data_IF_149463766543
#
_entry.id   IF_149463766543
#
_cell.length_a   1.000
_cell.length_b   1.000
_cell.length_c   1.000
_cell.angle_alpha   90.00
_cell.angle_beta   90.00
_cell.angle_gamma   90.00
#
_symmetry.space_group_name_H-M   'P 1'
#
loop_
_entity.id
_entity.type
_entity.pdbx_description
1 polymer ?
#
# COMPACT_ATOMS: atom_id res chain seq x y z
N UNK A 1 -30.81 15.67 -20.24
CA UNK A 1 -29.39 16.23 -20.66
C UNK A 1 -28.06 15.66 -21.17
N UNK A 2 -27.49 15.16 -22.24
CA UNK A 2 -26.80 14.12 -22.78
C UNK A 2 -25.62 14.13 -21.71
N UNK A 3 -24.86 15.55 -21.72
CA UNK A 3 -23.69 15.61 -20.28
C UNK A 3 -23.78 15.29 -19.43
N UNK A 4 -24.88 15.21 -18.59
CA UNK A 4 -25.25 14.93 -17.20
C UNK A 4 -25.34 13.46 -17.26
N UNK A 5 -26.14 12.79 -18.22
CA UNK A 5 -25.94 11.59 -18.25
C UNK A 5 -24.63 10.51 -18.20
N UNK A 6 -23.53 11.15 -19.28
CA UNK A 6 -22.27 10.63 -19.18
C UNK A 6 -21.67 11.06 -18.38
N UNK A 7 -21.73 12.10 -17.29
CA UNK A 7 -20.93 12.53 -16.00
C UNK A 7 -21.35 11.75 -14.80
N UNK A 8 -22.28 10.98 -14.90
CA UNK A 8 -22.77 9.59 -13.92
C UNK A 8 -22.47 8.31 -14.64
N UNK A 9 -22.61 7.97 -15.59
CA UNK A 9 -22.00 6.74 -16.22
C UNK A 9 -20.87 6.93 -16.05
N UNK A 10 -19.70 7.67 -15.97
CA UNK A 10 -18.04 7.80 -16.12
C UNK A 10 -18.00 7.87 -14.34
N UNK A 11 -18.46 8.51 -13.62
CA UNK A 11 -18.76 8.32 -11.94
C UNK A 11 -18.57 6.56 -11.83
N UNK A 12 -19.98 5.80 -12.29
CA UNK A 12 -20.19 4.89 -12.01
C UNK A 12 -19.00 3.63 -12.59
N UNK A 13 -18.33 4.20 -13.30
CA UNK A 13 -16.87 3.65 -14.28
C UNK A 13 -15.79 3.64 -12.99
N UNK A 14 -15.86 4.99 -12.79
CA UNK A 14 -14.31 4.91 -12.15
C UNK A 14 -14.40 4.44 -10.45
N UNK A 15 -15.93 4.47 -10.07
CA UNK A 15 -16.18 3.75 -8.73
C UNK A 15 -15.81 2.34 -8.76
N UNK A 16 -16.66 1.67 -9.92
CA UNK A 16 -16.29 0.49 -9.95
C UNK A 16 -14.72 -0.12 -10.35
N UNK A 17 -14.09 0.66 -11.10
CA UNK A 17 -12.47 0.18 -10.86
C UNK A 17 -11.52 0.56 -10.03
N UNK A 18 -12.30 1.36 -8.52
CA UNK A 18 -11.78 1.89 -7.48
C UNK A 18 -12.16 0.47 -6.68
N UNK A 19 -13.37 0.37 -6.63
CA UNK A 19 -13.59 -0.98 -5.81
C UNK A 19 -12.62 -2.14 -6.12
N UNK A 20 -12.65 -2.15 -7.39
CA UNK A 20 -11.82 -3.52 -8.03
C UNK A 20 -10.23 -3.32 -7.84
N UNK A 21 -9.86 -2.28 -7.50
CA UNK A 21 -8.28 -1.62 -7.20
C UNK A 21 -8.11 -1.99 -5.38
N UNK A 22 -9.17 -1.71 -5.15
CA UNK A 22 -8.32 -1.73 -3.52
C UNK A 22 -9.60 -1.68 -2.49
N UNK A 23 -9.94 -2.17 -1.31
CA UNK A 23 -10.82 -2.71 -0.67
C UNK A 23 -10.83 -1.10 0.15
N UNK A 24 -9.93 -0.18 0.33
CA UNK A 24 -10.05 1.04 0.87
C UNK A 24 -11.12 2.02 0.32
N UNK A 25 -11.25 1.94 -1.13
CA UNK A 25 -12.20 2.59 -1.73
C UNK A 25 -13.63 2.31 -1.33
N UNK A 26 -14.15 1.53 -0.92
CA UNK A 26 -15.27 0.78 -0.06
C UNK A 26 -15.45 1.98 0.75
N UNK A 27 -14.31 2.26 1.57
CA UNK A 27 -15.04 3.87 1.99
C UNK A 27 -15.35 5.29 1.60
N UNK A 28 -14.29 5.17 0.48
CA UNK A 28 -14.55 6.46 -0.41
C UNK A 28 -15.99 6.47 -1.00
N UNK A 29 -16.80 5.39 -1.71
CA UNK A 29 -17.57 5.15 -1.83
C UNK A 29 -18.54 5.21 -1.03
N UNK A 30 -18.81 4.91 0.35
CA UNK A 30 -19.81 5.57 1.62
C UNK A 30 -19.42 6.66 1.74
N UNK A 31 -18.20 7.18 2.18
CA UNK A 31 -17.98 8.91 2.13
C UNK A 31 -19.36 9.77 0.78
N UNK A 32 -18.94 9.23 -0.42
CA UNK A 32 -19.59 9.66 -1.16
C UNK A 32 -21.29 9.82 -1.51
N UNK A 33 -21.63 8.54 -1.02
CA UNK A 33 -23.13 8.67 -0.79
C UNK A 33 -23.51 9.14 0.91
N UNK A 34 -23.14 9.72 1.43
CA UNK A 34 -23.32 10.05 2.15
C UNK A 34 -23.04 11.90 2.46
N UNK A 35 -22.18 12.12 1.20
CA UNK A 35 -22.25 13.40 1.01
C UNK A 35 -23.45 13.96 -0.18
N UNK A 36 -24.05 12.56 -0.90
CA UNK A 36 -25.34 12.70 -1.53
C UNK A 36 -26.49 13.28 -0.63
N UNK A 37 -26.39 12.04 -0.05
CA UNK A 37 -27.49 12.76 1.17
C UNK A 37 -27.31 13.65 1.92
N UNK A 38 -26.12 14.54 2.35
CA UNK A 38 -25.67 16.07 2.66
C UNK A 38 -26.38 16.89 1.33
N UNK A 39 -25.76 16.69 0.38
CA UNK A 39 -25.94 18.24 -0.47
C UNK A 39 -27.03 17.78 -1.50
N UNK A 40 -27.47 16.50 -2.37
CA UNK A 40 -27.28 15.93 -3.32
C UNK A 40 -28.62 15.25 -3.27
N UNK A 41 -29.48 15.23 -2.35
CA UNK A 41 -30.36 14.49 -2.35
C UNK A 41 -31.55 13.97 -3.24
N UNK A 42 -31.56 15.43 -4.10
CA UNK A 42 -32.50 15.13 -5.64
C UNK A 42 -31.99 14.02 -6.42
N UNK A 43 -30.70 13.79 -6.39
CA UNK A 43 -30.02 12.59 -7.07
C UNK A 43 -30.50 11.64 -6.87
N UNK A 44 -31.32 10.94 -5.47
CA UNK A 44 -31.94 9.81 -5.67
C UNK A 44 -33.18 9.46 -6.43
N UNK A 45 -33.73 10.62 -6.65
CA UNK A 45 -34.50 10.94 -7.97
C UNK A 45 -34.28 10.69 -9.17
N UNK A 46 -33.19 10.07 -9.43
CA UNK A 46 -32.46 10.52 -11.05
C UNK A 46 -32.38 9.11 -11.27
N UNK A 47 -32.81 8.62 -12.43
CA UNK A 47 -32.16 6.87 -13.13
C UNK A 47 -31.02 7.10 -13.23
N UNK A 48 -30.10 8.07 -13.82
CA UNK A 48 -28.88 8.18 -13.70
C UNK A 48 -27.90 8.14 -12.63
N UNK A 49 -28.64 8.84 -11.20
CA UNK A 49 -27.73 8.07 -10.38
C UNK A 49 -27.94 6.15 -9.88
N UNK A 50 -29.01 5.92 -10.19
CA UNK A 50 -29.11 4.39 -10.04
C UNK A 50 -28.23 3.71 -11.42
N UNK A 51 -28.52 4.07 -12.38
CA UNK A 51 -27.22 3.64 -13.26
C UNK A 51 -25.86 3.43 -13.11
N UNK A 52 -25.45 4.74 -12.61
CA UNK A 52 -23.92 4.88 -11.56
C UNK A 52 -23.93 3.73 -10.70
N UNK A 53 -25.01 3.83 -10.16
CA UNK A 53 -24.79 2.93 -8.49
C UNK A 53 -25.14 1.51 -8.70
N UNK A 54 -25.57 1.02 -10.21
CA UNK A 54 -25.31 -0.46 -10.85
C UNK A 54 -24.02 -0.49 -11.13
N UNK A 55 -23.38 0.18 -12.27
CA UNK A 55 -22.65 -0.33 -12.99
C UNK A 55 -21.05 -0.42 -11.61
N UNK A 56 -21.34 0.68 -10.30
CA UNK A 56 -20.01 0.46 -9.20
C UNK A 56 -20.23 -0.68 -8.38
N UNK A 57 -21.71 -1.32 -8.64
CA UNK A 57 -21.85 -2.27 -8.19
C UNK A 57 -21.19 -3.42 -8.98
N UNK A 58 -21.74 -3.41 -9.95
CA UNK A 58 -21.03 -4.55 -11.04
C UNK A 58 -19.38 -4.86 -10.77
N UNK A 59 -18.25 -3.49 -10.45
CA UNK A 59 -17.34 -4.02 -10.46
C UNK A 59 -17.00 -4.81 -9.18
N UNK A 60 -17.60 -5.00 -8.27
CA UNK A 60 -17.51 -5.91 -6.87
C UNK A 60 -18.05 -7.06 -7.18
N UNK A 61 -18.37 -7.46 -8.34
CA UNK A 61 -18.44 -8.78 -8.70
C UNK A 61 -17.48 -9.87 -8.66
N UNK A 62 -16.58 -9.76 -9.05
CA UNK A 62 -14.76 -10.28 -9.51
C UNK A 62 -14.91 -10.88 -8.21
N UNK A 63 -14.33 -9.42 -7.32
CA UNK A 63 -14.27 -9.48 -6.07
C UNK A 63 -14.55 -10.57 -5.02
N UNK A 64 -16.26 -10.35 -5.06
CA UNK A 64 -17.44 -11.22 -4.47
C UNK A 64 -17.25 -13.02 -4.90
N UNK A 65 -17.19 -13.36 -6.42
CA UNK A 65 -17.13 -14.48 -7.12
C UNK A 65 -15.92 -15.30 -6.26
N UNK A 66 -14.45 -14.23 -6.45
CA UNK A 66 -13.45 -14.76 -6.44
C UNK A 66 -13.29 -14.98 -4.95
N UNK A 67 -14.05 -14.29 -3.73
CA UNK A 67 -14.27 -14.45 -2.30
C UNK A 67 -14.56 -15.97 -2.10
N UNK A 68 -16.02 -16.24 -3.05
CA UNK A 68 -16.79 -17.59 -2.62
C UNK A 68 -16.00 -18.22 -2.92
N UNK A 69 -15.29 -18.19 -4.16
CA UNK A 69 -14.31 -19.67 -4.92
C UNK A 69 -13.33 -19.67 -3.99
N UNK A 70 -13.14 -19.07 -3.01
CA UNK A 70 -11.56 -18.99 -2.48
C UNK A 70 -11.79 -18.97 -0.74
N UNK A 71 -13.25 -19.31 -0.44
CA UNK A 71 -13.34 -18.98 0.90
C UNK A 71 -13.42 -18.21 1.90
N UNK A 72 -13.84 -17.04 0.88
CA UNK A 72 -13.99 -15.84 1.73
C UNK A 72 -12.33 -15.30 2.76
N UNK A 73 -11.55 -15.43 1.87
CA UNK A 73 -9.86 -15.73 2.09
C UNK A 73 -9.42 -13.97 2.45
N UNK A 74 -9.93 -13.16 1.76
CA UNK A 74 -9.56 -11.55 1.82
C UNK A 74 -10.42 -11.21 3.33
N UNK A 75 -11.71 -11.85 3.91
CA UNK A 75 -11.93 -11.52 4.86
C UNK A 75 -11.51 -11.85 5.86
N UNK A 76 -11.19 -12.69 5.57
CA UNK A 76 -10.06 -13.96 7.27
C UNK A 76 -8.87 -12.90 6.92
N UNK A 77 -8.15 -12.85 6.01
CA UNK A 77 -6.98 -12.04 6.09
C UNK A 77 -7.18 -10.76 7.03
N UNK A 78 -8.41 -9.64 6.40
CA UNK A 78 -8.44 -8.55 7.51
C UNK A 78 -8.70 -8.77 8.80
N UNK A 79 -9.55 -9.79 9.49
CA UNK A 79 -9.94 -10.02 10.53
C UNK A 79 -8.86 -10.30 11.02
N UNK A 80 -7.94 -11.38 10.80
CA UNK A 80 -6.98 -11.42 11.32
C UNK A 80 -5.79 -10.39 12.01
N UNK A 81 -5.36 -9.44 10.94
CA UNK A 81 -5.26 -7.99 11.17
C UNK A 81 -5.98 -7.18 11.91
N UNK A 82 -6.85 -7.07 12.35
CA UNK A 82 -8.09 -5.96 13.48
C UNK A 82 -7.60 -6.95 14.27
N UNK A 83 -6.90 -8.03 15.29
CA UNK A 83 -6.68 -7.90 16.52
C UNK A 83 -6.29 -6.34 17.10
N UNK A 84 -7.24 -6.18 18.01
CA UNK A 84 -7.17 -4.82 18.64
C UNK A 84 -6.03 -4.98 19.67
N UNK A 85 -4.61 -4.50 19.87
CA UNK A 85 -3.76 -4.15 20.58
C UNK A 85 -3.17 -3.30 20.47
N UNK A 86 -3.38 -2.01 21.35
CA UNK A 86 -3.14 -0.74 21.57
C UNK A 86 -1.49 -0.62 22.01
N UNK A 87 -0.83 0.25 20.71
CA UNK A 87 0.61 -0.04 21.25
C UNK A 87 1.30 1.69 20.99
N UNK A 88 1.44 2.47 21.60
CA UNK A 88 1.47 3.92 21.96
C UNK A 88 2.73 4.18 20.80
N UNK A 89 4.05 3.59 20.87
CA UNK A 89 4.48 3.68 19.94
C UNK A 89 4.72 3.55 18.75
N UNK A 90 3.44 2.20 18.28
CA UNK A 90 3.03 2.09 16.51
C UNK A 90 2.50 3.42 16.47
N UNK A 91 1.49 4.24 17.25
CA UNK A 91 0.44 4.54 16.92
C UNK A 91 1.46 6.15 16.74
N UNK A 92 2.20 6.62 17.11
CA UNK A 92 3.20 7.98 17.46
C UNK A 92 4.36 7.41 15.57
N UNK A 93 4.64 6.30 15.46
CA UNK A 93 5.71 6.04 14.48
C UNK A 93 4.61 5.96 13.18
N UNK A 94 3.55 5.48 13.27
CA UNK A 94 2.57 5.96 12.15
C UNK A 94 1.94 6.97 12.16
N UNK A 95 1.74 8.00 12.51
CA UNK A 95 1.07 9.41 12.60
C UNK A 95 2.66 10.07 11.81
N UNK A 96 4.07 9.99 12.04
CA UNK A 96 5.32 10.72 12.15
C UNK A 96 4.87 9.90 10.44
N UNK A 97 4.96 8.74 9.95
CA UNK A 97 5.19 8.28 9.13
C UNK A 97 4.04 8.88 7.98
N UNK A 98 2.93 8.81 8.27
CA UNK A 98 1.87 9.83 7.44
C UNK A 98 2.21 10.93 7.36
N UNK A 99 3.21 11.59 8.29
CA UNK A 99 3.25 13.53 7.98
C UNK A 99 4.23 13.74 7.02
N UNK A 100 5.24 12.46 7.26
CA UNK A 100 6.60 12.53 6.19
C UNK A 100 5.70 12.01 4.64
N UNK A 101 5.08 10.97 4.24
CA UNK A 101 4.26 10.54 3.17
C UNK A 101 4.06 11.93 2.47
N UNK A 102 2.60 12.53 3.31
CA UNK A 102 2.48 14.12 2.84
C UNK A 102 3.09 15.10 2.63
N UNK A 103 4.39 15.04 3.34
CA UNK A 103 4.84 16.30 3.65
C UNK A 103 4.59 17.49 4.72
N UNK A 104 5.42 17.77 5.16
CA UNK A 104 5.45 18.53 6.60
C UNK A 104 4.38 19.56 6.44
N UNK A 105 4.79 20.15 5.41
CA UNK A 105 4.49 21.42 5.25
C UNK A 105 3.37 21.68 4.30
N UNK A 106 2.45 20.37 3.79
CA UNK A 106 1.32 20.19 3.19
C UNK A 106 0.42 19.67 4.04
N UNK A 107 0.76 19.25 5.17
CA UNK A 107 0.20 18.80 6.48
C UNK A 107 -0.33 19.84 7.04
N UNK A 108 0.12 21.20 6.92
CA UNK A 108 0.30 22.34 8.20
C UNK A 108 -1.38 23.14 6.82
N UNK A 109 -0.78 22.99 5.61
CA UNK A 109 -1.37 24.13 4.52
C UNK A 109 -2.96 23.12 4.93
N UNK A 110 -3.03 21.58 5.07
CA UNK A 110 -4.26 21.24 5.02
C UNK A 110 -4.92 21.30 6.36
N UNK A 111 -4.13 21.32 7.32
CA UNK A 111 -4.99 22.30 8.70
C UNK A 111 -5.45 23.11 8.76
N UNK A 112 -4.52 24.04 8.09
CA UNK A 112 -5.30 25.75 8.04
C UNK A 112 -5.93 26.30 7.15
N UNK A 113 -6.41 25.05 5.97
CA UNK A 113 -7.23 25.12 5.05
C UNK A 113 -8.66 24.50 5.56
N UNK A 114 -8.63 23.27 6.15
CA UNK A 114 -10.03 22.74 7.06
C UNK A 114 -10.31 23.50 8.48
N UNK A 115 -9.65 24.24 9.11
CA UNK A 115 -9.71 24.87 9.99
C UNK A 115 -10.21 26.35 9.18
N UNK A 116 -10.02 26.98 8.45
CA UNK A 116 -10.86 28.02 7.69
C UNK A 116 -11.82 27.68 6.83
N UNK A 117 -12.23 26.35 6.42
CA UNK A 117 -13.79 25.91 6.13
C UNK A 117 -14.54 26.17 7.42
N UNK A 118 -14.17 25.67 8.40
CA UNK A 118 -15.38 25.81 9.92
C UNK A 118 -15.27 26.85 9.87
N UNK A 119 -15.13 28.38 9.57
CA UNK A 119 -15.05 29.81 9.92
C UNK A 119 -15.97 30.11 8.52
N UNK A 120 -15.39 30.02 7.32
CA UNK A 120 -15.81 30.12 6.14
C UNK A 120 -16.04 28.98 5.17
N UNK A 121 -17.28 28.51 5.31
CA UNK A 121 -17.78 27.43 4.15
C UNK A 121 -17.72 27.43 3.01
N UNK A 122 -16.88 26.61 2.03
CA UNK A 122 -17.26 26.67 0.61
C UNK A 122 -17.52 25.58 0.48
N UNK A 123 -19.11 25.50 -0.82
CA UNK A 123 -19.51 24.11 -0.81
C UNK A 123 -18.41 22.83 -1.36
N UNK A 124 -17.75 22.93 -2.07
CA UNK A 124 -16.39 22.38 -3.35
C UNK A 124 -15.67 22.10 -2.13
N UNK A 125 -15.09 22.37 -1.12
CA UNK A 125 -13.98 22.20 0.03
C UNK A 125 -14.38 21.45 0.74
N UNK A 126 -15.29 21.65 1.50
CA UNK A 126 -16.87 21.42 2.14
C UNK A 126 -16.89 19.56 1.78
N UNK A 127 -17.21 19.37 0.64
CA UNK A 127 -17.19 18.24 -0.36
C UNK A 127 -16.02 17.61 -0.23
N UNK A 128 -14.84 17.87 -0.84
CA UNK A 128 -13.35 17.31 -0.29
C UNK A 128 -13.25 16.68 1.24
N UNK A 129 -13.82 17.36 2.04
CA UNK A 129 -13.04 17.23 3.41
C UNK A 129 -14.43 16.15 3.68
N UNK A 130 -15.64 16.25 3.26
CA UNK A 130 -16.45 15.29 4.00
C UNK A 130 -15.95 13.49 3.05
N UNK A 131 -15.50 13.87 1.76
CA UNK A 131 -15.01 12.25 1.48
C UNK A 131 -13.77 12.04 2.13
N UNK A 132 -12.94 12.82 2.30
CA UNK A 132 -11.60 12.62 3.24
C UNK A 132 -11.45 12.37 4.57
N UNK A 133 -12.41 13.03 5.17
CA UNK A 133 -11.84 12.88 6.78
C UNK A 133 -12.62 10.99 7.15
N UNK A 134 -13.30 10.77 6.90
CA UNK A 134 -14.10 9.47 7.19
C UNK A 134 -13.17 8.48 7.03
N UNK A 135 -12.45 8.19 5.72
CA UNK A 135 -11.17 7.47 5.55
C UNK A 135 -10.27 7.30 6.49
N UNK A 136 -9.83 9.11 6.72
CA UNK A 136 -8.76 9.30 7.57
C UNK A 136 -8.84 8.66 9.20
N UNK A 137 -9.94 9.04 9.24
CA UNK A 137 -10.43 8.83 10.84
C UNK A 137 -10.43 7.22 11.21
N UNK A 138 -11.39 6.61 10.06
CA UNK A 138 -11.08 5.01 9.97
C UNK A 138 -9.97 4.29 9.68
N UNK A 139 -9.15 4.85 9.27
CA UNK A 139 -7.69 4.32 9.03
C UNK A 139 -6.81 4.34 10.12
N UNK A 140 -7.43 5.66 10.50
CA UNK A 140 -6.20 6.06 11.44
C UNK A 140 -6.65 5.00 13.20
N UNK A 141 -8.15 4.77 13.20
CA UNK A 141 -8.28 4.17 14.31
C UNK A 141 -8.28 2.64 13.88
N UNK A 142 -8.12 1.95 13.22
CA UNK A 142 -7.43 1.20 12.63
C UNK A 142 -6.04 0.48 13.00
N UNK A 143 -5.40 1.50 13.00
CA UNK A 143 -3.63 1.56 13.48
C UNK A 143 -3.55 1.58 14.15
N UNK A 144 -4.28 2.49 15.10
CA UNK A 144 -4.48 3.18 16.54
C UNK A 144 -4.20 1.43 17.20
N UNK A 145 -5.37 0.46 17.07
CA UNK A 145 -5.70 -0.97 17.31
C UNK A 145 -5.22 -1.67 16.98
N UNK A 146 -4.17 -2.11 15.66
CA UNK A 146 -3.46 -3.07 15.09
C UNK A 146 -2.52 -2.86 15.15
N UNK A 147 -1.23 -3.24 15.39
CA UNK A 147 0.43 -3.20 15.20
C UNK A 147 0.27 -3.85 13.29
N UNK A 148 0.14 -4.54 12.78
CA UNK A 148 -0.33 -5.20 11.73
C UNK A 148 -0.46 -3.93 10.74
N UNK A 149 -0.96 -3.06 10.89
CA UNK A 149 -1.71 -1.94 10.08
C UNK A 149 -0.32 -0.93 9.66
N UNK A 150 -0.61 -0.77 8.30
CA UNK A 150 0.37 0.08 7.45
C UNK A 150 -0.11 2.09 7.20
N UNK A 151 0.73 2.95 7.51
CA UNK A 151 0.82 4.29 8.30
C UNK A 151 -0.30 4.58 6.40
N UNK A 152 0.16 4.03 5.73
CA UNK A 152 -0.45 4.38 4.13
C UNK A 152 -1.98 4.31 4.37
N UNK A 153 -2.24 3.51 4.98
CA UNK A 153 -3.91 3.32 4.18
C UNK A 153 -5.01 4.10 4.66
N UNK A 154 -4.54 5.61 5.52
CA UNK A 154 -5.47 6.82 5.22
C UNK A 154 -5.16 7.71 3.93
N UNK A 155 -4.21 7.60 3.65
CA UNK A 155 -3.79 7.84 1.84
C UNK A 155 -4.38 8.46 1.52
N UNK A 156 -5.44 7.71 0.61
CA UNK A 156 -6.68 8.44 0.03
C UNK A 156 -6.88 9.58 0.39
N UNK A 157 -7.95 9.44 2.06
CA UNK A 157 -8.37 10.40 2.68
C UNK A 157 -7.26 11.85 2.50
N UNK A 158 -5.94 11.62 2.80
CA UNK A 158 -5.42 13.11 2.49
C UNK A 158 -5.13 13.26 0.74
N UNK A 159 -5.06 12.75 0.25
CA UNK A 159 -4.83 12.74 -1.46
C UNK A 159 -6.27 13.71 -1.80
N UNK A 160 -7.63 13.47 -0.94
CA UNK A 160 -8.50 14.18 -1.39
C UNK A 160 -8.03 15.59 -0.80
N UNK A 161 -7.38 15.98 0.46
CA UNK A 161 -7.35 17.24 0.57
C UNK A 161 -6.08 18.05 -0.13
N UNK A 162 -5.75 17.60 -0.88
CA UNK A 162 -4.38 18.23 -1.40
C UNK A 162 -4.75 19.44 -2.25
N UNK A 163 -5.75 19.13 -2.80
CA UNK A 163 -6.52 20.73 -3.45
C UNK A 163 -6.73 21.84 -2.64
N UNK A 164 -7.35 21.46 -0.97
CA UNK A 164 -6.99 22.39 0.02
C UNK A 164 -5.99 23.29 0.16
N UNK A 165 -5.42 22.32 0.81
CA UNK A 165 -3.67 22.57 0.44
C UNK A 165 -3.00 23.83 -0.73
N UNK A 166 -3.27 23.34 -1.69
CA UNK A 166 -3.42 23.85 -2.75
C UNK A 166 -3.85 25.42 -3.33
N UNK A 167 -5.04 25.62 -2.50
CA UNK A 167 -5.76 26.57 -2.50
C UNK A 167 -5.16 27.40 -1.97
N UNK A 168 -4.57 27.22 -0.32
CA UNK A 168 -3.86 27.69 1.06
C UNK A 168 -2.52 28.41 0.86
N UNK A 169 -2.37 27.56 -0.78
CA UNK A 169 -0.81 28.27 -0.75
C UNK A 169 -1.16 29.03 -1.80
N UNK A 170 -1.83 29.15 -2.37
CA UNK A 170 -2.00 30.21 -3.19
C UNK A 170 -2.35 31.39 -3.04
N UNK A 171 -3.31 31.30 -1.91
CA UNK A 171 -3.83 32.52 -0.81
C UNK A 171 -2.59 33.25 -0.35
N UNK A 172 -1.56 32.43 0.09
CA UNK A 172 -0.34 33.11 0.52
C UNK A 172 0.38 33.90 -1.02
N UNK A 173 -0.24 33.96 -1.64
CA UNK A 173 1.02 34.37 -3.06
C UNK A 173 0.45 36.17 -3.14
N UNK A 174 0.07 36.40 -2.17
CA UNK A 174 0.25 37.71 -1.56
C UNK A 174 1.48 38.39 -0.93
N UNK A 175 2.14 37.26 -0.10
CA UNK A 175 3.11 37.22 0.75
C UNK A 175 3.92 36.40 -0.28
N UNK A 176 4.94 36.78 -0.99
CA UNK A 176 5.62 36.29 -1.92
C UNK A 176 7.11 35.74 -1.44
N UNK A 177 7.36 36.16 -0.71
CA UNK A 177 8.51 35.35 1.00
C UNK A 177 8.10 34.16 0.78
N UNK A 178 6.89 34.25 1.56
CA UNK A 178 6.37 32.75 2.36
C UNK A 178 5.81 31.68 1.38
N UNK A 179 4.92 32.28 0.05
CA UNK A 179 5.01 31.48 -1.20
C UNK A 179 6.46 31.30 -1.63
N UNK A 180 7.21 31.47 -2.15
CA UNK A 180 8.38 30.87 -2.39
C UNK A 180 8.87 30.28 -1.61
N UNK A 181 9.31 30.56 -0.44
CA UNK A 181 9.95 29.44 0.87
C UNK A 181 9.28 28.30 1.08
N UNK A 182 7.53 28.29 1.31
CA UNK A 182 6.44 26.77 1.34
C UNK A 182 6.65 26.08 -0.04
N UNK A 183 6.97 26.70 -1.03
CA UNK A 183 6.98 25.93 -2.28
C UNK A 183 8.40 25.54 -2.68
N UNK A 184 9.69 26.40 -2.47
CA UNK A 184 11.22 25.93 -2.39
C UNK A 184 11.10 24.45 -1.25
N UNK A 185 10.71 24.66 -0.67
CA UNK A 185 10.63 23.92 1.03
C UNK A 185 10.31 22.26 0.46
N UNK A 186 9.01 22.17 -0.48
CA UNK A 186 7.94 21.05 -0.82
C UNK A 186 9.00 20.29 -1.87
N UNK A 187 9.54 21.04 -2.79
CA UNK A 187 10.10 20.97 -4.31
C UNK A 187 11.05 19.94 -3.39
N UNK A 188 12.33 20.84 -2.46
CA UNK A 188 13.35 20.31 -2.17
C UNK A 188 13.30 18.68 -1.05
N UNK A 189 12.31 18.65 -0.53
CA UNK A 189 11.69 17.79 0.24
C UNK A 189 11.39 16.26 -0.58
N UNK A 190 10.24 16.88 -1.54
CA UNK A 190 10.53 16.07 -2.48
C UNK A 190 11.37 15.21 -3.20
N UNK A 191 12.74 16.20 -3.56
CA UNK A 191 13.54 15.77 -4.27
C UNK A 191 14.42 14.71 -3.57
N UNK A 192 14.73 15.23 -2.50
CA UNK A 192 15.80 14.52 -0.83
C UNK A 192 14.85 13.24 -0.90
N UNK A 193 13.66 13.18 -0.54
CA UNK A 193 13.32 12.20 -1.01
C UNK A 193 13.79 10.21 -1.73
N UNK A 194 12.95 11.17 -3.06
CA UNK A 194 13.26 10.59 -4.01
C UNK A 194 15.10 10.20 -4.14
N UNK A 195 15.65 11.57 -4.21
CA UNK A 195 17.17 10.86 -4.23
C UNK A 195 17.36 9.96 -2.80
N UNK A 196 17.27 9.96 -1.48
CA UNK A 196 17.32 9.39 -0.54
C UNK A 196 16.64 7.24 -0.98
N UNK A 197 15.74 7.34 -1.27
CA UNK A 197 15.16 6.11 -2.06
C UNK A 197 16.17 5.44 -3.37
N UNK A 198 16.46 6.56 -4.44
CA UNK A 198 17.64 6.27 -5.34
C UNK A 198 19.02 5.78 -4.94
N UNK A 199 19.89 6.14 -4.05
CA UNK A 199 20.92 6.21 -3.50
C UNK A 199 20.55 4.82 -2.10
N UNK A 200 19.74 4.75 -1.90
CA UNK A 200 19.20 3.79 -0.60
C UNK A 200 19.27 2.45 -1.97
N UNK A 201 18.44 2.09 -2.98
CA UNK A 201 18.15 1.29 -3.84
C UNK A 201 20.08 0.78 -4.20
N UNK A 202 20.38 1.55 -4.89
CA UNK A 202 21.89 0.68 -5.27
C UNK A 202 22.96 0.36 -4.13
N UNK A 203 22.88 1.32 -2.80
CA UNK A 203 23.75 0.94 -1.69
C UNK A 203 23.30 0.69 -0.50
N UNK A 204 22.62 0.72 -0.52
CA UNK A 204 21.66 0.12 1.04
C UNK A 204 22.54 0.42 1.91
N UNK A 205 22.08 2.15 2.02
CA UNK A 205 22.85 2.90 3.04
C UNK A 205 21.85 3.00 4.14
N UNK A 206 20.84 3.09 4.37
CA UNK A 206 19.67 3.01 4.97
C UNK A 206 19.91 1.24 6.05
N UNK A 207 20.43 0.68 5.00
CA UNK A 207 20.00 -1.11 5.95
C UNK A 207 21.71 -1.08 6.71
N UNK A 208 22.75 -0.56 6.06
CA UNK A 208 24.13 -0.86 6.42
C UNK A 208 24.38 0.45 7.66
N UNK A 209 23.01 1.38 8.02
CA UNK A 209 23.33 2.34 9.13
C UNK A 209 22.85 1.01 10.37
N UNK A 210 22.10 0.20 10.64
CA UNK A 210 21.95 -0.49 11.47
C UNK A 210 22.90 -1.74 11.49
N UNK A 211 24.03 -1.50 10.95
CA UNK A 211 25.03 -3.19 11.40
C UNK A 211 24.77 -3.96 11.05
N UNK A 212 25.39 -5.46 10.99
CA UNK A 212 25.25 -6.58 10.40
C UNK A 212 23.76 -7.09 10.89
N UNK A 213 23.02 -6.69 11.74
CA UNK A 213 21.30 -7.15 12.44
C UNK A 213 20.82 -6.23 12.01
N UNK A 214 19.96 -6.39 10.78
CA UNK A 214 19.17 -5.72 10.26
C UNK A 214 17.75 -6.56 10.65
N UNK A 215 17.21 -5.56 11.60
CA UNK A 215 15.93 -6.42 11.98
C UNK A 215 15.16 -7.00 11.17
N UNK A 216 14.44 -8.11 11.27
CA UNK A 216 13.49 -8.53 9.92
C UNK A 216 12.23 -7.62 9.77
N UNK A 217 12.02 -6.69 10.54
CA UNK A 217 10.74 -5.73 10.51
C UNK A 217 11.38 -4.35 9.71
N UNK A 218 13.10 -4.47 9.23
CA UNK A 218 13.27 -3.33 8.47
C UNK A 218 12.79 -3.47 7.00
N UNK A 219 11.66 -2.57 6.58
CA UNK A 219 11.36 -2.39 5.45
C UNK A 219 12.04 -1.28 4.64
N UNK A 220 13.12 -0.99 4.88
CA UNK A 220 13.85 -0.91 3.73
C UNK A 220 14.98 -1.23 3.03
N UNK A 221 14.91 -2.84 3.29
CA UNK A 221 15.51 -3.84 2.33
C UNK A 221 14.30 -4.14 1.42
N UNK A 222 13.10 -3.74 1.30
CA UNK A 222 12.17 -3.50 0.30
C UNK A 222 12.60 -2.78 -0.89
N UNK A 223 13.13 -1.94 -0.52
CA UNK A 223 13.56 -0.81 -1.29
C UNK A 223 14.81 -1.40 -2.28
N UNK A 224 15.80 -2.46 -2.22
CA UNK A 224 16.40 -2.25 -2.65
C UNK A 224 16.50 -3.28 -4.09
N UNK A 225 17.49 -2.89 -5.16
CA UNK A 225 17.79 -3.58 -6.16
C UNK A 225 17.93 -4.94 -6.18
N UNK A 226 16.84 -6.02 -7.03
CA UNK A 226 16.72 -7.35 -6.29
C UNK A 226 17.24 -7.44 -8.37
N UNK A 227 17.53 -6.47 -8.76
CA UNK A 227 18.53 -7.46 -10.60
C UNK A 227 19.54 -7.77 -9.94
N UNK A 228 20.53 -7.33 -9.53
CA UNK A 228 21.76 -7.99 -8.50
C UNK A 228 21.47 -9.15 -8.13
N UNK A 229 20.33 -9.43 -7.49
CA UNK A 229 20.36 -10.94 -7.31
C UNK A 229 19.56 -11.71 -8.45
N UNK A 230 19.49 -11.19 -9.67
CA UNK A 230 18.70 -12.40 -10.21
C UNK A 230 19.88 -12.53 -11.27
N UNK A 231 21.02 -11.66 -11.18
CA UNK A 231 22.42 -11.92 -12.22
C UNK A 231 22.84 -12.99 -11.17
N UNK A 232 23.38 -13.06 -10.20
CA UNK A 232 23.96 -13.82 -9.24
C UNK A 232 23.42 -14.87 -9.19
N UNK A 233 22.08 -15.24 -9.48
CA UNK A 233 21.49 -16.34 -9.55
C UNK A 233 21.42 -17.04 -10.32
N UNK A 234 20.92 -16.62 -11.40
CA UNK A 234 21.02 -16.94 -13.17
C UNK A 234 21.82 -18.06 -13.65
N UNK A 235 23.48 -17.75 -13.70
CA UNK A 235 24.29 -18.86 -13.54
C UNK A 235 23.69 -20.33 -13.30
N UNK A 236 23.42 -20.23 -11.93
CA UNK A 236 23.51 -21.43 -10.55
C UNK A 236 22.11 -21.98 -10.96
N UNK A 237 21.28 -21.44 -11.23
CA UNK A 237 19.93 -21.85 -11.53
C UNK A 237 20.30 -22.78 -12.99
N UNK A 238 20.68 -22.20 -14.29
CA UNK A 238 20.62 -22.46 -15.19
C UNK A 238 21.79 -23.82 -15.22
N UNK A 239 22.54 -24.04 -14.80
CA UNK A 239 24.13 -24.89 -14.28
C UNK A 239 23.10 -26.11 -13.99
N UNK A 240 22.30 -26.21 -12.42
CA UNK A 240 21.80 -26.76 -12.06
C UNK A 240 20.29 -27.24 -12.58
N UNK A 241 19.58 -26.74 -13.60
CA UNK A 241 18.18 -26.97 -14.53
C UNK A 241 16.90 -26.73 -13.92
N UNK A 242 17.30 -25.49 -12.69
CA UNK A 242 16.35 -25.30 -11.90
C UNK A 242 15.33 -24.63 -12.40
N UNK A 243 14.19 -25.00 -12.42
CA UNK A 243 12.89 -24.22 -13.07
C UNK A 243 12.01 -23.46 -11.62
N UNK A 244 11.77 -24.09 -10.57
CA UNK A 244 10.82 -22.81 -9.38
C UNK A 244 12.04 -22.59 -8.13
N UNK A 245 11.59 -21.38 -7.69
CA UNK A 245 12.25 -20.74 -6.89
C UNK A 245 11.19 -20.66 -5.64
N UNK A 246 11.59 -20.85 -4.65
CA UNK A 246 10.98 -20.19 -3.22
C UNK A 246 11.13 -19.52 -2.46
N UNK A 247 10.49 -18.65 -1.90
CA UNK A 247 11.26 -18.51 -0.78
C UNK A 247 10.75 -18.32 0.76
N UNK A 248 11.11 -18.16 1.82
CA UNK A 248 10.07 -17.97 3.49
C UNK A 248 8.88 -16.94 3.49
N UNK A 249 9.15 -16.20 2.71
CA UNK A 249 7.85 -14.64 2.39
C UNK A 249 7.53 -14.60 1.46
N UNK A 250 6.13 -14.12 1.06
CA UNK A 250 5.38 -13.66 -0.18
C UNK A 250 6.19 -12.46 -0.53
N UNK A 251 6.22 -11.76 0.23
CA UNK A 251 7.20 -10.28 -0.40
C UNK A 251 8.64 -9.91 -1.19
N UNK A 252 9.31 -11.29 -0.41
CA UNK A 252 10.76 -11.62 -1.58
C UNK A 252 10.52 -12.59 -1.83
N UNK A 253 9.28 -13.65 -2.08
CA UNK A 253 8.82 -13.97 -3.64
C UNK A 253 8.39 -13.22 -4.36
N UNK A 254 7.52 -12.19 -4.35
CA UNK A 254 7.26 -11.26 -4.84
C UNK A 254 8.39 -10.50 -5.98
N UNK A 255 9.20 -9.86 -4.95
CA UNK A 255 10.77 -8.88 -5.81
C UNK A 255 11.21 -10.02 -6.17
N UNK A 256 11.79 -11.23 -6.21
CA UNK A 256 12.29 -12.41 -6.97
C UNK A 256 11.90 -13.11 -8.00
N UNK A 257 10.29 -12.28 -8.55
CA UNK A 257 9.32 -12.91 -9.56
C UNK A 257 10.03 -11.87 -10.24
N UNK A 258 9.48 -10.78 -9.87
CA UNK A 258 9.78 -9.34 -11.00
C UNK A 258 11.29 -9.25 -11.30
N UNK A 259 12.03 -9.80 -10.31
CA UNK A 259 13.51 -9.79 -10.45
C UNK A 259 14.40 -10.78 -11.90
N UNK A 260 13.19 -11.61 -12.24
CA UNK A 260 13.25 -12.60 -13.04
C UNK A 260 12.58 -12.51 -13.88
N UNK A 261 11.56 -11.31 -14.37
CA UNK A 261 10.50 -11.16 -14.98
C UNK A 261 9.93 -12.25 -15.58
N UNK A 262 9.39 -12.79 -14.29
CA UNK A 262 8.14 -13.99 -13.98
C UNK A 262 8.61 -15.26 -15.16
N UNK A 263 10.29 -15.14 -15.37
CA UNK A 263 10.45 -16.43 -16.12
C UNK A 263 10.55 -17.91 -15.63
N UNK A 264 10.73 -17.63 -14.32
CA UNK A 264 10.93 -18.72 -13.05
C UNK A 264 9.25 -19.09 -12.10
N UNK A 265 8.64 -20.17 -12.26
CA UNK A 265 7.45 -20.43 -10.93
C UNK A 265 8.50 -19.69 -9.49
N UNK A 266 7.94 -18.63 -9.10
CA UNK A 266 8.05 -18.56 -7.95
C UNK A 266 6.88 -18.92 -6.73
N UNK A 267 7.43 -19.61 -5.58
CA UNK A 267 6.62 -19.83 -4.16
C UNK A 267 6.70 -19.59 -3.10
N UNK A 268 5.88 -19.80 -2.06
CA UNK A 268 6.51 -19.39 -0.67
C UNK A 268 6.05 -20.96 -0.04
N UNK A 269 6.95 -21.19 0.75
CA UNK A 269 7.40 -22.38 1.41
C UNK A 269 6.66 -21.83 3.12
N UNK A 270 7.03 -20.85 3.18
CA UNK A 270 6.41 -20.63 4.59
C UNK A 270 5.13 -20.15 5.26
N UNK A 271 4.54 -20.03 6.24
CA UNK A 271 3.33 -19.31 6.94
C UNK A 271 2.66 -18.65 6.12
N UNK A 272 3.88 -17.18 5.42
CA UNK A 272 3.57 -15.62 5.18
C UNK A 272 3.07 -16.07 4.00
N UNK A 273 2.85 -16.89 3.33
CA UNK A 273 2.27 -17.41 1.87
C UNK A 273 1.48 -16.13 1.26
N UNK A 274 0.69 -15.75 1.74
CA UNK A 274 -0.42 -14.36 1.36
C UNK A 274 -1.07 -15.12 -0.72
N UNK A 275 -1.06 -14.30 -0.92
CA UNK A 275 -1.68 -14.91 -2.63
C UNK A 275 -1.09 -15.62 -3.48
N UNK A 276 -0.05 -15.88 -2.72
CA UNK A 276 0.80 -17.62 -3.57
C UNK A 276 0.41 -18.74 -3.24
N UNK A 277 -0.01 -18.81 -2.11
CA UNK A 277 -1.23 -20.11 -2.14
C UNK A 277 -2.17 -20.37 -2.89
N UNK A 278 -2.67 -19.09 -3.67
CA UNK A 278 -4.02 -19.33 -5.14
C UNK A 278 -3.04 -19.64 -6.17
N UNK A 279 -1.84 -18.85 -6.14
CA UNK A 279 -1.44 -18.97 -7.80
C UNK A 279 -0.49 -20.61 -7.88
N UNK A 280 0.56 -21.48 -6.99
CA UNK A 280 1.25 -22.12 -7.04
C UNK A 280 0.56 -23.53 -6.27
N UNK A 281 -0.65 -23.91 -6.72
CA UNK A 281 -0.84 -25.71 -6.75
C UNK A 281 0.02 -26.75 -6.83
N UNK A 282 1.08 -26.45 -7.92
CA UNK A 282 1.67 -27.57 -9.24
C UNK A 282 3.01 -27.71 -8.17
N UNK A 283 3.41 -26.73 -7.16
CA UNK A 283 5.28 -27.12 -7.26
C UNK A 283 5.78 -27.15 -5.40
N UNK A 284 4.32 -28.24 -5.70
CA UNK A 284 4.43 -28.62 -3.70
C UNK A 284 5.70 -29.53 -3.53
N UNK A 285 6.81 -30.57 -4.43
CA UNK A 285 7.52 -31.65 -4.32
C UNK A 285 9.00 -31.46 -4.23
N UNK A 286 9.46 -30.24 -5.12
CA UNK A 286 10.85 -29.84 -4.67
C UNK A 286 10.85 -28.35 -5.26
N UNK A 287 11.33 -27.78 -4.02
CA UNK A 287 11.73 -26.31 -4.23
C UNK A 287 13.10 -25.89 -4.08
N UNK A 288 13.43 -25.14 -4.99
CA UNK A 288 14.90 -24.20 -4.44
C UNK A 288 14.54 -22.61 -3.61
N UNK A 289 15.02 -23.29 -2.37
CA UNK A 289 15.16 -22.00 -1.63
C UNK A 289 15.60 -21.16 -1.83
N UNK A 290 15.40 -19.68 -1.83
CA UNK A 290 16.30 -18.67 -1.61
C UNK A 290 16.21 -18.15 -0.42
N UNK A 291 17.19 -18.02 0.42
CA UNK A 291 17.25 -17.36 1.41
C UNK A 291 18.18 -16.27 1.09
N UNK A 292 17.48 -14.63 1.16
CA UNK A 292 17.92 -13.54 0.81
C UNK A 292 17.96 -13.01 2.01
N UNK A 293 19.04 -13.38 3.33
CA UNK A 293 19.21 -12.58 4.84
C UNK A 293 20.85 -12.22 4.65
N UNK A 294 20.90 -11.45 5.02
CA UNK A 294 22.43 -10.67 4.96
C UNK A 294 22.73 -11.99 6.16
N UNK A 295 23.83 -12.44 5.93
CA UNK A 295 23.83 -14.04 6.85
C UNK A 295 24.24 -13.29 8.24
N UNK A 296 23.82 -13.33 9.35
CA UNK A 296 24.99 -13.69 10.74
C UNK A 296 24.58 -14.80 11.14
N UNK A 297 25.62 -16.10 11.00
CA UNK A 297 26.12 -17.17 11.86
C UNK A 297 25.15 -17.66 12.28
N UNK A 298 24.27 -17.14 13.24
CA UNK A 298 23.29 -17.38 14.25
C UNK A 298 22.04 -17.88 13.14
N UNK A 299 22.00 -17.54 12.41
CA UNK A 299 20.74 -17.79 11.15
C UNK A 299 20.71 -18.83 10.87
N UNK A 300 21.91 -19.82 10.39
CA UNK A 300 21.97 -21.02 9.82
C UNK A 300 20.94 -22.15 10.39
N UNK A 301 21.10 -22.17 11.74
CA UNK A 301 20.68 -22.95 13.00
C UNK A 301 19.01 -22.87 12.49
N UNK A 302 18.71 -21.80 12.33
CA UNK A 302 16.84 -21.35 12.35
C UNK A 302 16.33 -21.85 11.11
N UNK A 303 17.27 -21.59 10.04
CA UNK A 303 16.66 -22.06 8.38
C UNK A 303 16.48 -23.58 8.08
N UNK A 304 17.61 -24.39 8.74
CA UNK A 304 16.87 -26.04 8.77
C UNK A 304 15.67 -26.11 9.12
N UNK A 305 15.94 -25.70 10.35
CA UNK A 305 14.72 -26.43 11.83
C UNK A 305 13.21 -25.33 11.20
N UNK A 306 13.28 -24.43 10.44
CA UNK A 306 12.26 -23.33 9.60
C UNK A 306 12.05 -24.26 8.56
N UNK A 307 12.60 -24.77 7.45
CA UNK A 307 12.62 -25.22 6.54
C UNK A 307 11.39 -27.03 6.46
N UNK A 308 12.50 -27.35 8.30
CA UNK A 308 11.90 -28.80 8.39
C UNK A 308 10.20 -28.71 8.72
N UNK A 309 9.73 -27.21 9.33
CA UNK A 309 8.50 -27.37 9.68
C UNK A 309 7.25 -27.24 8.67
N UNK A 310 7.79 -27.04 7.96
CA UNK A 310 7.04 -26.83 6.38
C UNK A 310 7.22 -28.51 5.36
N UNK A 311 7.48 -29.24 6.06
CA UNK A 311 8.04 -30.51 5.73
C UNK A 311 8.86 -30.77 4.72
N UNK A 312 10.00 -29.43 3.93
CA UNK A 312 11.43 -30.25 3.52
C UNK A 312 12.38 -30.16 3.90
N UNK A 313 12.96 -30.64 4.05
CA UNK A 313 14.86 -31.25 3.65
C UNK A 313 15.81 -30.47 2.97
N UNK A 314 16.73 -29.88 3.98
CA UNK A 314 17.76 -29.25 2.26
C UNK A 314 18.73 -30.36 2.24
N UNK A 315 18.64 -30.39 1.08
CA UNK A 315 19.84 -31.21 -0.01
C UNK A 315 20.91 -31.01 -0.09
N UNK A 316 21.03 -29.72 -0.43
CA UNK A 316 22.17 -29.14 -0.90
C UNK A 316 22.21 -27.69 -0.51
N UNK A 317 23.04 -26.88 -0.06
CA UNK A 317 23.35 -25.68 0.20
C UNK A 317 24.69 -25.17 -1.35
N UNK A 318 24.34 -23.75 -1.33
CA UNK A 318 24.90 -23.32 -2.42
C UNK A 318 25.04 -21.59 -1.63
N UNK A 319 26.53 -21.73 -1.17
CA UNK A 319 27.18 -19.85 -0.71
C UNK A 319 26.77 -19.03 -2.26
N UNK A 320 26.28 -17.80 -1.80
CA UNK A 320 26.60 -16.88 -3.66
C UNK A 320 27.41 -15.73 -3.22
#
# INVERSE_FOLDING_TARGET
NKNKAYMWFLMGVLLSLAFLSKYQSYLFGLSLFAAFIVWKRDAFFEFNFYMALFISICGLLPVILWNIENGFASFHFHQNRGAFNFNFFHIINSLLAQFLFILPTTVILIVLGVANLMKQPSSRESFLAVLALPTILIFNMVIMGSENSFAHWSMMGWMLLIPIASKRLILLKSNKTIFIALKTLNILLVYSVILVILVHSKTGILTKTYGQNIPYWDNTRELLDWGNISDALEKNLKENELKSLSTLDWYDSGQLASAFNYEYSVGVIGSNSNHFKFIDKKSKKTATLINVRLLNNDTEMNLADQVATYGFKINKKVDL
#
